data_IF_641677416093
#
_entry.id   IF_641677416093
#
_cell.length_a   1.000
_cell.length_b   1.000
_cell.length_c   1.000
_cell.angle_alpha   90.00
_cell.angle_beta   90.00
_cell.angle_gamma   90.00
#
_symmetry.space_group_name_H-M   'P 1'
#
loop_
_entity.id
_entity.type
_entity.pdbx_description
1 polymer ?
#
# COMPACT_ATOMS: atom_id res chain seq x y z
N UNK A 1 11.90 29.77 -27.83
CA UNK A 1 11.43 29.62 -26.50
C UNK A 1 10.77 28.58 -26.24
N UNK A 2 10.33 27.19 -26.98
CA UNK A 2 9.12 26.63 -26.16
C UNK A 2 9.47 25.29 -26.33
N UNK A 3 10.86 24.56 -25.64
CA UNK A 3 11.03 23.37 -25.32
C UNK A 3 11.81 22.39 -24.21
N UNK A 4 11.45 23.70 -22.91
CA UNK A 4 11.92 22.83 -21.80
C UNK A 4 10.82 22.59 -20.99
N UNK A 5 9.32 22.85 -21.29
CA UNK A 5 8.20 21.91 -20.65
C UNK A 5 8.08 21.01 -20.47
N UNK A 6 8.24 20.29 -21.76
CA UNK A 6 8.37 18.97 -22.36
C UNK A 6 9.04 17.55 -21.74
N UNK A 7 9.82 18.09 -20.89
CA UNK A 7 10.77 17.29 -19.81
C UNK A 7 10.43 16.68 -18.62
N UNK A 8 9.40 17.92 -18.56
CA UNK A 8 9.16 18.07 -17.33
C UNK A 8 8.11 16.73 -16.65
N UNK A 9 7.39 16.31 -17.62
CA UNK A 9 6.26 15.27 -17.58
C UNK A 9 7.00 13.67 -17.70
N UNK A 10 7.56 13.57 -17.71
CA UNK A 10 8.45 11.77 -17.86
C UNK A 10 8.08 11.49 -16.41
N UNK A 11 7.41 10.32 -16.56
CA UNK A 11 7.28 9.20 -15.51
C UNK A 11 8.61 8.26 -15.29
N UNK A 12 8.98 8.15 -14.31
CA UNK A 12 9.97 7.64 -13.96
C UNK A 12 9.63 5.82 -13.18
N UNK A 13 8.27 6.58 -12.39
CA UNK A 13 7.65 5.19 -12.08
C UNK A 13 6.12 5.80 -11.48
N UNK A 14 5.56 4.28 -11.54
CA UNK A 14 3.92 4.51 -10.91
C UNK A 14 3.61 3.51 -9.96
N UNK A 15 3.36 3.60 -8.84
CA UNK A 15 3.20 2.34 -8.03
C UNK A 15 1.77 2.37 -7.45
N UNK A 16 1.24 1.81 -6.88
CA UNK A 16 -0.09 1.64 -6.30
C UNK A 16 0.74 0.57 -5.22
N UNK A 17 -0.36 0.26 -3.98
CA UNK A 17 -0.12 -0.01 -2.86
C UNK A 17 0.04 -2.11 -3.21
N UNK A 18 0.70 -2.87 -2.82
CA UNK A 18 1.05 -4.01 -3.18
C UNK A 18 0.32 -4.84 -2.19
N UNK A 19 -0.88 -5.56 -2.30
CA UNK A 19 -2.61 -6.32 -1.94
C UNK A 19 -2.10 -7.87 -1.78
N UNK A 20 -1.86 -8.23 -2.85
CA UNK A 20 -1.67 -9.39 -3.52
C UNK A 20 -1.30 -10.36 -2.59
N UNK A 21 -0.03 -10.49 -1.93
CA UNK A 21 0.87 -11.26 -0.96
C UNK A 21 -0.12 -11.48 0.13
N UNK A 22 -0.52 -9.67 0.82
CA UNK A 22 -1.72 -10.02 1.68
C UNK A 22 -3.21 -10.87 1.64
N UNK A 23 -3.14 -10.51 0.68
CA UNK A 23 -4.81 -11.55 -0.24
C UNK A 23 -4.71 -12.89 -0.23
N UNK A 24 -3.23 -13.34 -0.31
CA UNK A 24 -2.97 -14.96 -0.84
C UNK A 24 -3.12 -15.00 0.70
N UNK A 25 -2.38 -14.98 1.54
CA UNK A 25 -2.12 -15.62 2.79
C UNK A 25 -2.91 -15.20 3.78
N UNK A 26 -3.93 -13.70 3.56
CA UNK A 26 -4.93 -14.08 4.44
C UNK A 26 -5.94 -15.41 3.84
N UNK A 27 -6.11 -15.43 2.67
CA UNK A 27 -6.89 -16.65 2.43
C UNK A 27 -6.38 -18.01 2.33
N UNK A 28 -5.46 -18.12 2.17
CA UNK A 28 -4.82 -19.64 2.95
C UNK A 28 -5.42 -19.52 4.48
N UNK A 29 -4.96 -18.87 5.25
CA UNK A 29 -4.88 -18.50 6.57
C UNK A 29 -6.60 -19.12 7.10
N UNK A 30 -7.38 -18.12 6.48
CA UNK A 30 -8.84 -18.69 6.78
C UNK A 30 -9.30 -19.85 6.04
N UNK A 31 -8.72 -20.18 5.20
CA UNK A 31 -9.39 -21.58 4.47
C UNK A 31 -8.59 -22.66 5.56
N UNK A 32 -7.24 -22.97 6.35
CA UNK A 32 -7.02 -23.43 7.75
C UNK A 32 -8.21 -23.41 8.61
N UNK A 33 -8.36 -22.61 8.91
CA UNK A 33 -9.50 -21.95 9.80
C UNK A 33 -10.65 -22.78 9.82
N UNK A 34 -10.99 -22.59 8.56
CA UNK A 34 -12.35 -22.91 7.89
C UNK A 34 -12.75 -24.74 7.96
N UNK A 35 -11.67 -24.82 7.59
CA UNK A 35 -11.24 -26.35 7.27
C UNK A 35 -11.35 -26.98 9.34
N UNK A 36 -10.80 -26.79 9.68
CA UNK A 36 -10.52 -26.88 11.01
C UNK A 36 -11.65 -26.96 11.66
N UNK A 37 -12.35 -25.52 11.70
CA UNK A 37 -14.11 -25.65 12.09
C UNK A 37 -14.72 -26.67 11.46
N UNK A 38 -15.20 -26.53 10.53
CA UNK A 38 -15.91 -27.97 9.66
C UNK A 38 -15.26 -29.47 10.46
N UNK A 39 -14.09 -29.66 10.49
CA UNK A 39 -13.51 -30.82 10.99
C UNK A 39 -13.82 -31.14 12.48
N UNK A 40 -14.04 -29.94 13.18
CA UNK A 40 -14.45 -30.50 14.30
C UNK A 40 -15.98 -30.10 14.57
N UNK A 41 -16.85 -29.58 13.73
CA UNK A 41 -18.65 -30.12 13.90
C UNK A 41 -18.84 -31.27 13.55
N UNK A 42 -17.88 -31.98 11.99
CA UNK A 42 -18.56 -32.82 11.35
C UNK A 42 -17.99 -33.69 12.79
N UNK A 43 -17.02 -34.16 13.13
CA UNK A 43 -16.59 -35.03 14.57
C UNK A 43 -17.32 -34.57 15.56
N UNK A 44 -18.25 -34.02 16.03
CA UNK A 44 -19.32 -33.46 17.00
C UNK A 44 -20.82 -33.84 16.40
N UNK A 45 -20.59 -33.90 15.15
CA UNK A 45 -21.65 -34.67 14.53
C UNK A 45 -21.91 -35.96 14.83
N UNK A 46 -20.75 -37.05 14.46
CA UNK A 46 -20.29 -37.90 14.57
C UNK A 46 -20.71 -38.64 16.08
N UNK A 47 -20.20 -38.20 16.95
CA UNK A 47 -20.48 -38.25 18.35
C UNK A 47 -21.95 -38.15 18.99
N UNK A 48 -22.63 -37.50 18.46
CA UNK A 48 -23.79 -37.38 19.13
C UNK A 48 -24.97 -37.07 17.78
N UNK A 49 -25.50 -38.44 17.43
CA UNK A 49 -25.74 -38.97 16.25
C UNK A 49 -27.61 -38.44 16.22
N UNK A 50 -27.62 -37.99 17.13
CA UNK A 50 -29.02 -37.47 17.31
C UNK A 50 -29.32 -35.91 17.99
N UNK A 51 -28.31 -35.05 16.77
CA UNK A 51 -28.48 -34.01 16.78
C UNK A 51 -29.46 -33.15 15.29
N UNK A 52 -30.64 -33.04 16.14
CA UNK A 52 -31.51 -32.06 15.31
C UNK A 52 -31.09 -31.29 14.32
N UNK A 53 -31.98 -30.94 13.46
CA UNK A 53 -31.73 -30.08 12.00
C UNK A 53 -31.07 -28.62 12.50
N UNK A 54 -31.46 -28.17 13.82
CA UNK A 54 -30.38 -27.37 14.30
C UNK A 54 -28.91 -27.09 14.21
N UNK A 55 -28.44 -28.00 14.26
CA UNK A 55 -26.51 -28.33 14.30
C UNK A 55 -26.47 -28.12 12.73
N UNK A 56 -27.08 -28.23 11.49
CA UNK A 56 -26.84 -27.64 10.03
C UNK A 56 -27.06 -26.01 9.90
N UNK A 57 -28.32 -25.64 10.97
CA UNK A 57 -28.71 -24.39 10.63
C UNK A 57 -27.43 -23.84 11.44
N UNK A 58 -27.22 -24.04 12.61
CA UNK A 58 -25.73 -23.73 13.27
C UNK A 58 -24.55 -23.54 12.19
N UNK A 59 -24.30 -24.58 11.38
CA UNK A 59 -22.93 -24.96 10.71
C UNK A 59 -23.55 -23.68 9.36
N UNK A 60 -24.57 -23.51 8.84
CA UNK A 60 -24.46 -22.78 7.66
C UNK A 60 -24.29 -21.34 8.40
N UNK A 61 -25.24 -21.03 9.13
CA UNK A 61 -25.07 -19.59 9.90
C UNK A 61 -23.42 -19.25 9.84
N UNK A 62 -22.50 -20.05 10.77
CA UNK A 62 -20.98 -20.26 10.80
C UNK A 62 -20.62 -19.97 9.24
N UNK A 63 -20.41 -20.50 8.29
CA UNK A 63 -19.80 -20.27 6.90
C UNK A 63 -20.28 -19.25 6.69
N UNK A 64 -21.60 -18.74 6.96
CA UNK A 64 -22.13 -17.26 6.33
C UNK A 64 -21.24 -15.96 6.79
N UNK A 65 -21.48 -16.29 8.31
CA UNK A 65 -20.74 -15.23 9.07
C UNK A 65 -19.14 -14.98 8.26
N UNK A 66 -18.47 -16.23 8.63
CA UNK A 66 -17.57 -16.61 8.12
C UNK A 66 -17.20 -15.54 6.75
N UNK A 67 -17.52 -16.04 5.70
CA UNK A 67 -17.53 -14.95 4.42
C UNK A 67 -17.73 -14.21 4.53
N UNK A 68 -18.89 -13.13 4.90
CA UNK A 68 -18.67 -11.96 5.62
C UNK A 68 -17.80 -11.06 5.83
N UNK A 69 -17.05 -11.87 6.87
CA UNK A 69 -16.13 -11.40 7.33
C UNK A 69 -14.74 -10.90 6.78
N UNK A 70 -14.25 -12.73 6.03
CA UNK A 70 -13.72 -12.16 5.23
C UNK A 70 -13.98 -11.33 3.74
N UNK A 71 -15.04 -11.26 3.33
CA UNK A 71 -15.55 -9.90 2.65
C UNK A 71 -15.23 -8.54 2.95
N UNK A 72 -15.49 -8.50 3.95
CA UNK A 72 -15.28 -7.10 4.29
C UNK A 72 -13.53 -6.67 4.26
N UNK A 73 -12.89 -7.85 4.98
CA UNK A 73 -11.58 -7.71 5.00
C UNK A 73 -10.76 -7.21 3.69
N UNK A 74 -10.82 -8.22 2.96
CA UNK A 74 -10.48 -7.86 1.50
C UNK A 74 -10.80 -6.92 0.77
N UNK A 75 -12.31 -6.23 1.20
CA UNK A 75 -13.16 -4.88 0.61
C UNK A 75 -11.98 -3.98 1.49
N UNK A 76 -11.82 -3.80 1.93
CA UNK A 76 -10.79 -3.07 2.69
C UNK A 76 -9.24 -3.14 2.16
N UNK A 77 -8.73 -4.03 1.59
CA UNK A 77 -7.29 -4.27 1.15
C UNK A 77 -7.54 -3.78 -0.43
N UNK A 78 -8.94 -4.20 -1.04
CA UNK A 78 -9.16 -2.74 -2.29
C UNK A 78 -9.40 -1.66 -2.60
N UNK A 79 -9.98 -1.49 -1.22
CA UNK A 79 -10.02 0.28 -1.30
C UNK A 79 -8.63 0.81 -0.77
N UNK A 80 -8.03 0.39 -0.31
CA UNK A 80 -6.56 1.06 0.13
C UNK A 80 -5.61 0.82 -1.25
N UNK A 81 -5.81 -0.01 -1.77
CA UNK A 81 -5.21 0.41 -3.72
C UNK A 81 -5.65 1.03 -4.94
N UNK A 82 -7.09 0.91 -4.32
CA UNK A 82 -8.17 1.98 -4.85
C UNK A 82 -7.68 3.42 -5.28
N UNK A 83 -7.32 3.78 -3.61
CA UNK A 83 -7.29 5.00 -3.05
C UNK A 83 -5.97 5.82 -3.19
N UNK A 84 -5.02 4.95 -3.48
CA UNK A 84 -3.31 5.38 -3.29
C UNK A 84 -3.15 5.26 -4.76
N UNK A 85 -2.38 6.66 -5.45
CA UNK A 85 -1.94 6.15 -6.18
C UNK A 85 -0.62 7.24 -6.01
N UNK A 86 0.84 6.68 -6.46
CA UNK A 86 2.30 7.01 -6.30
C UNK A 86 2.63 7.27 -7.75
N UNK A 87 3.41 8.27 -7.82
CA UNK A 87 3.65 8.88 -9.72
C UNK A 87 5.45 9.62 -8.98
N UNK A 88 6.31 8.96 -9.23
CA UNK A 88 7.45 9.39 -9.36
C UNK A 88 7.57 10.22 -11.11
N UNK A 89 7.90 11.47 -10.99
CA UNK A 89 8.55 12.24 -12.22
C UNK A 89 9.89 12.33 -12.08
N UNK A 90 10.35 12.91 -13.07
CA UNK A 90 11.62 13.32 -13.02
C UNK A 90 12.12 14.83 -12.36
N UNK A 91 11.00 15.58 -11.66
CA UNK A 91 11.61 16.72 -10.82
C UNK A 91 9.99 16.90 -9.92
N UNK A 92 9.58 15.54 -9.92
CA UNK A 92 8.48 15.82 -8.44
C UNK A 92 7.76 14.44 -8.13
N UNK A 93 7.39 14.25 -6.86
CA UNK A 93 6.74 13.06 -6.25
C UNK A 93 5.65 13.44 -6.18
N UNK A 94 4.53 12.76 -6.63
CA UNK A 94 2.93 12.65 -6.13
C UNK A 94 2.59 11.77 -5.82
N UNK A 95 1.84 11.90 -4.95
CA UNK A 95 0.94 10.94 -3.73
C UNK A 95 -0.74 11.66 -3.86
N UNK A 96 -1.01 10.82 -4.80
CA UNK A 96 -2.80 11.08 -4.99
C UNK A 96 -3.48 9.96 -3.87
N UNK A 97 -4.28 10.31 -2.75
CA UNK A 97 -4.74 9.82 -1.65
C UNK A 97 -6.54 9.83 -2.22
N UNK A 98 -7.60 8.94 -1.82
CA UNK A 98 -8.83 9.62 -1.49
C UNK A 98 -9.33 8.35 -2.81
N UNK A 99 -10.74 8.30 -2.45
CA UNK A 99 -12.02 7.33 -3.10
C UNK A 99 -12.32 8.30 -4.26
N UNK A 100 -13.36 9.41 -3.70
CA UNK A 100 -14.03 9.96 -3.76
C UNK A 100 -13.86 11.28 -4.10
N UNK A 101 -12.83 11.89 -3.33
CA UNK A 101 -12.36 13.21 -3.28
C UNK A 101 -10.57 13.15 -3.34
N UNK A 102 -10.06 13.00 -4.32
CA UNK A 102 -8.84 12.69 -4.63
C UNK A 102 -8.18 14.02 -3.87
N UNK A 103 -6.81 13.91 -2.86
CA UNK A 103 -5.74 14.39 -2.45
C UNK A 103 -4.62 14.66 -3.15
N UNK A 104 -4.22 15.40 -4.15
CA UNK A 104 -2.96 15.55 -4.96
C UNK A 104 -1.81 16.04 -3.56
N UNK A 105 -0.82 15.70 -3.32
CA UNK A 105 0.28 16.07 -2.79
C UNK A 105 1.66 15.80 -3.57
N UNK A 106 2.16 17.15 -4.20
CA UNK A 106 3.29 17.48 -4.86
C UNK A 106 4.56 17.74 -4.51
N UNK A 107 5.70 16.77 -4.09
CA UNK A 107 6.93 16.84 -3.72
C UNK A 107 7.59 17.02 -4.47
N UNK A 108 8.38 18.83 -4.44
CA UNK A 108 9.14 19.18 -4.98
C UNK A 108 10.55 18.86 -4.24
N UNK A 109 12.24 18.62 -5.25
CA UNK A 109 13.12 18.61 -4.49
C UNK A 109 13.83 19.74 -3.27
N UNK A 110 12.96 21.08 -3.36
CA UNK A 110 13.42 21.84 -3.01
C UNK A 110 12.60 21.86 -1.43
N UNK A 111 11.69 21.00 -1.04
CA UNK A 111 11.14 20.77 0.06
C UNK A 111 11.19 19.30 0.45
N UNK A 112 11.95 18.34 -0.19
CA UNK A 112 12.64 17.47 0.29
C UNK A 112 13.62 17.50 1.21
N UNK A 113 13.40 16.37 2.20
CA UNK A 113 14.31 16.78 3.73
C UNK A 113 14.92 15.19 4.44
N UNK A 114 13.84 14.23 4.29
CA UNK A 114 14.15 12.98 4.49
C UNK A 114 13.74 11.81 4.21
N UNK A 115 14.13 10.66 4.14
CA UNK A 115 13.55 9.45 3.88
C UNK A 115 13.71 8.24 4.72
N UNK A 116 12.51 7.79 5.44
CA UNK A 116 12.31 6.89 6.47
C UNK A 116 11.99 5.46 5.87
N UNK A 117 12.09 4.35 5.47
CA UNK A 117 11.84 3.23 5.54
C UNK A 117 11.41 2.60 6.38
N UNK A 118 9.83 2.24 6.82
CA UNK A 118 9.36 1.37 7.82
C UNK A 118 8.72 0.00 7.31
N UNK A 119 9.64 -1.07 7.79
CA UNK A 119 9.36 -2.66 7.79
C UNK A 119 9.21 -3.18 8.78
N UNK A 120 7.87 -3.61 8.98
CA UNK A 120 7.33 -4.31 9.46
C UNK A 120 7.58 -5.64 9.82
N UNK A 121 7.38 -6.86 10.54
CA UNK A 121 8.01 -8.21 10.23
C UNK A 121 6.83 -8.59 9.57
N UNK A 122 5.90 -8.56 9.20
CA UNK A 122 4.52 -8.91 8.38
C UNK A 122 5.20 -8.08 6.96
N UNK A 123 5.58 -6.88 6.82
CA UNK A 123 5.92 -6.14 5.76
C UNK A 123 7.15 -6.92 4.53
N UNK A 124 7.97 -7.74 5.70
CA UNK A 124 9.18 -8.23 5.59
C UNK A 124 9.03 -9.84 4.84
N UNK A 125 8.06 -10.13 5.41
CA UNK A 125 7.45 -11.57 4.80
C UNK A 125 6.59 -11.40 3.35
N UNK A 126 5.92 -10.08 3.30
CA UNK A 126 5.08 -9.80 1.98
C UNK A 126 6.45 -9.40 0.71
N UNK A 127 7.64 -8.92 1.23
CA UNK A 127 8.56 -8.06 0.33
C UNK A 127 8.11 -6.52 0.07
N UNK A 128 7.23 -5.93 0.94
CA UNK A 128 6.41 -5.15 1.05
C UNK A 128 7.46 -4.01 2.39
N UNK A 129 6.93 -2.83 2.11
CA UNK A 129 7.01 -1.72 3.67
C UNK A 129 6.59 -0.35 3.11
N UNK A 130 6.50 0.75 3.75
CA UNK A 130 6.03 1.80 4.12
C UNK A 130 7.41 2.75 4.04
N UNK A 131 7.17 4.15 3.15
CA UNK A 131 8.33 5.15 3.00
C UNK A 131 7.93 6.36 3.32
N UNK A 132 7.87 6.85 4.72
CA UNK A 132 8.11 8.21 4.92
C UNK A 132 9.04 9.09 4.45
N UNK A 133 7.77 10.23 3.70
CA UNK A 133 8.93 11.50 3.12
C UNK A 133 8.52 12.81 3.98
N UNK A 134 9.80 13.02 4.62
CA UNK A 134 9.58 14.28 5.51
C UNK A 134 9.78 15.33 4.59
N UNK A 135 8.88 16.66 4.92
CA UNK A 135 8.83 17.18 3.95
C UNK A 135 9.07 18.73 4.67
N UNK A 136 10.23 19.19 4.66
CA UNK A 136 10.73 20.70 5.42
C UNK A 136 9.63 21.89 4.77
N UNK A 137 8.77 22.02 5.62
CA UNK A 137 8.02 23.06 5.46
C UNK A 137 7.57 23.92 6.92
N UNK A 138 6.74 25.13 6.81
CA UNK A 138 6.67 25.77 7.97
C UNK A 138 6.04 24.65 9.26
N UNK A 139 5.91 23.74 9.13
CA UNK A 139 4.76 22.70 9.58
C UNK A 139 5.77 21.23 9.22
N UNK A 140 6.46 20.65 9.86
CA UNK A 140 6.89 19.17 9.57
C UNK A 140 6.16 18.36 8.93
N UNK A 141 5.86 18.63 7.79
CA UNK A 141 4.65 17.39 7.27
C UNK A 141 5.51 16.17 6.36
N UNK A 142 4.96 15.26 7.06
CA UNK A 142 5.26 13.87 6.68
C UNK A 142 4.22 13.02 6.13
N UNK A 143 4.92 12.24 4.51
CA UNK A 143 4.03 12.30 3.56
C UNK A 143 4.39 10.79 4.03
N UNK A 144 3.19 9.65 3.87
CA UNK A 144 3.76 7.84 3.59
C UNK A 144 2.91 6.97 2.63
N UNK A 145 3.90 7.11 1.99
CA UNK A 145 3.70 5.49 1.07
C UNK A 145 3.74 4.45 1.33
N UNK A 146 2.18 3.64 1.28
CA UNK A 146 2.01 2.32 2.39
C UNK A 146 1.88 1.24 1.25
N UNK A 147 2.70 -0.14 1.79
CA UNK A 147 2.91 -1.01 1.03
C UNK A 147 3.69 -1.26 0.13
N UNK A 148 4.39 -0.17 -0.47
CA UNK A 148 5.00 -0.31 -1.25
C UNK A 148 5.64 -1.56 -1.54
N UNK A 149 5.82 -2.09 -2.96
CA UNK A 149 6.49 -3.63 -3.15
C UNK A 149 8.49 -2.85 -3.51
N UNK A 150 8.86 -3.69 -3.28
CA UNK A 150 10.54 -3.52 -2.96
C UNK A 150 10.64 -2.13 -2.70
N UNK A 151 10.94 -1.36 -1.31
CA UNK A 151 10.46 -0.54 -0.92
C UNK A 151 12.30 -0.11 -1.04
N UNK A 152 13.33 -0.69 -0.36
CA UNK A 152 14.69 -0.46 -0.75
C UNK A 152 14.67 0.31 -1.92
N UNK A 153 14.34 -0.34 -3.44
CA UNK A 153 14.59 0.27 -5.08
C UNK A 153 13.65 1.66 -4.79
N UNK A 154 12.42 1.49 -4.58
CA UNK A 154 11.69 2.45 -4.93
C UNK A 154 12.14 3.84 -4.09
N UNK A 155 12.82 3.68 -2.81
CA UNK A 155 13.14 4.75 -2.19
C UNK A 155 14.74 5.13 -2.59
N UNK A 156 15.42 4.25 -2.88
CA UNK A 156 16.40 4.65 -3.70
C UNK A 156 16.35 5.57 -5.20
N UNK A 157 15.61 5.55 -5.74
CA UNK A 157 15.31 5.49 -6.89
C UNK A 157 14.37 7.14 -6.47
N UNK A 158 13.68 7.21 -5.61
CA UNK A 158 13.39 8.80 -5.16
C UNK A 158 14.53 9.59 -4.62
N UNK A 159 15.60 9.07 -3.95
CA UNK A 159 16.49 9.73 -3.56
C UNK A 159 17.17 10.52 -4.96
N UNK A 160 17.48 9.11 -5.38
CA UNK A 160 18.31 9.58 -7.04
C UNK A 160 17.68 10.72 -7.47
N UNK A 161 16.36 10.61 -8.23
CA UNK A 161 15.02 11.84 -8.36
C UNK A 161 16.01 13.31 -7.90
N UNK A 162 15.70 13.16 -6.32
CA UNK A 162 15.50 14.18 -5.97
C UNK A 162 16.91 14.78 -5.84
N UNK A 163 17.99 13.85 -5.38
CA UNK A 163 19.02 14.41 -5.66
C UNK A 163 19.96 14.89 -6.73
N UNK A 164 19.33 14.90 -7.93
CA UNK A 164 19.89 14.65 -9.40
C UNK A 164 19.12 16.31 -9.55
N UNK A 165 17.93 16.71 -9.06
CA UNK A 165 17.16 18.27 -9.40
C UNK A 165 18.01 18.70 -8.17
N UNK A 166 18.46 18.73 -7.17
CA UNK A 166 18.84 19.70 -6.56
C UNK A 166 20.15 20.46 -6.84
N UNK A 167 20.86 19.42 -7.62
CA UNK A 167 22.15 19.59 -8.45
C UNK A 167 21.70 20.49 -9.37
N UNK A 168 20.92 19.93 -10.03
CA UNK A 168 20.28 21.03 -11.15
C UNK A 168 20.06 22.41 -11.51
N UNK A 169 19.37 22.61 -9.94
CA UNK A 169 18.54 23.87 -9.48
C UNK A 169 20.31 25.02 -8.98
N UNK A 170 20.96 24.29 -8.11
CA UNK A 170 22.30 24.82 -7.63
C UNK A 170 22.59 25.44 -8.85
N UNK A 171 23.33 24.53 -9.83
CA UNK A 171 23.75 24.82 -11.17
C UNK A 171 22.96 26.56 -12.30
N UNK A 172 22.22 26.44 -12.33
CA UNK A 172 21.12 26.85 -12.69
C UNK A 172 21.49 28.18 -12.05
N UNK A 173 21.74 28.41 -10.69
CA UNK A 173 21.60 29.81 -10.26
C UNK A 173 22.91 30.49 -10.22
N UNK A 174 24.13 29.31 -10.24
CA UNK A 174 25.32 29.89 -10.63
C UNK A 174 25.53 30.73 -11.84
N UNK A 175 24.53 30.37 -12.52
CA UNK A 175 24.87 30.76 -14.23
C UNK A 175 24.41 32.18 -14.33
N UNK A 176 23.58 32.52 -13.21
CA UNK A 176 22.93 33.50 -13.33
C UNK A 176 23.14 35.06 -12.60
N UNK A 177 24.18 34.60 -12.21
CA UNK A 177 25.05 35.76 -11.77
C UNK A 177 26.52 36.07 -12.73
#
# INVERSE_FOLDING_TARGET
>A
MASSTQDSDREVWRGRPWITSYVVVRTIFLAIIASGVLYLESSMNIIYRNVSSYGIQLLVLTIIAFLIIWFIWELNLLVLRATNLYVLREDSLEIKTGLLTTKTSVIVPTGFSDLELIRSITSRIYGTGDIMIKIQSERDFTKRMIKVRDPTHVANMIRNVMARQFVRLDEGDITKK
#
